data_IF_536788468877
#
_entry.id   IF_536788468877
#
_cell.length_a   1.000
_cell.length_b   1.000
_cell.length_c   1.000
_cell.angle_alpha   90.00
_cell.angle_beta   90.00
_cell.angle_gamma   90.00
#
_symmetry.space_group_name_H-M   'P 1'
#
loop_
_entity.id
_entity.type
_entity.pdbx_description
1 polymer ?
#
# COMPACT_ATOMS: atom_id res chain seq x y z
N UNK A 1 4.08 -0.79 16.21
CA UNK A 1 2.98 0.01 16.09
C UNK A 1 2.00 0.45 14.92
N UNK A 2 0.74 -0.23 14.48
CA UNK A 2 0.56 0.53 12.99
C UNK A 2 -0.15 1.23 13.31
N UNK A 3 -0.01 2.44 12.45
CA UNK A 3 -0.67 3.55 12.07
C UNK A 3 -1.66 3.68 11.06
N UNK A 4 -2.35 4.60 10.99
CA UNK A 4 -3.51 4.90 10.41
C UNK A 4 -3.67 6.46 10.00
N UNK A 5 -3.63 6.92 8.98
CA UNK A 5 -3.73 8.15 8.15
C UNK A 5 -5.32 8.27 7.76
N UNK A 6 -5.48 9.68 8.01
CA UNK A 6 -6.62 10.45 7.39
C UNK A 6 -6.07 11.18 6.84
N UNK A 7 -6.97 11.34 5.34
CA UNK A 7 -6.92 12.30 4.52
C UNK A 7 -7.70 13.51 4.13
N UNK A 8 -7.85 14.69 4.43
CA UNK A 8 -8.33 16.13 4.87
C UNK A 8 -8.30 17.34 3.76
N UNK A 9 -9.41 17.77 2.41
CA UNK A 9 -8.99 18.15 1.49
C UNK A 9 -10.38 19.32 2.28
N UNK A 10 -9.71 20.81 2.01
CA UNK A 10 -10.64 21.68 2.52
C UNK A 10 -12.13 21.23 3.75
N UNK A 11 -11.36 21.32 4.95
CA UNK A 11 -12.06 20.49 6.01
C UNK A 11 -12.79 19.27 6.19
N UNK A 12 -12.75 18.70 5.01
CA UNK A 12 -13.36 17.58 5.20
C UNK A 12 -12.21 16.51 4.72
N UNK A 13 -12.83 15.48 5.24
CA UNK A 13 -12.16 13.86 5.41
C UNK A 13 -12.69 13.51 4.30
N UNK A 14 -11.63 13.31 3.07
CA UNK A 14 -11.39 12.28 1.70
C UNK A 14 -10.80 10.92 1.76
N UNK A 15 -10.79 10.23 2.78
CA UNK A 15 -10.33 9.28 3.03
C UNK A 15 -8.88 8.53 4.29
N UNK A 16 -9.08 7.56 4.02
CA UNK A 16 -8.17 6.70 5.25
C UNK A 16 -7.24 5.50 4.70
N UNK A 17 -5.90 5.42 5.51
CA UNK A 17 -5.26 4.20 4.67
C UNK A 17 -4.75 3.78 6.21
N UNK A 18 -4.38 2.30 6.25
CA UNK A 18 -3.76 2.11 7.52
C UNK A 18 -2.31 1.56 6.99
N UNK A 19 -1.59 1.29 7.70
CA UNK A 19 0.20 1.13 7.74
C UNK A 19 0.37 0.18 9.01
N UNK A 20 0.70 -1.13 8.74
CA UNK A 20 0.69 -2.09 10.09
C UNK A 20 2.40 -2.82 9.66
N UNK A 21 2.81 -2.71 10.41
CA UNK A 21 4.82 -3.78 9.98
C UNK A 21 3.85 -5.34 10.26
N UNK A 22 4.60 -5.88 8.95
CA UNK A 22 4.61 -7.65 9.08
C UNK A 22 5.30 -8.16 10.60
N UNK A 23 5.02 -9.27 10.21
CA UNK A 23 5.79 -10.75 11.50
C UNK A 23 4.54 -10.70 12.22
N UNK A 24 3.69 -10.42 12.58
CA UNK A 24 2.89 -10.47 13.40
C UNK A 24 1.46 -10.94 13.38
N UNK A 25 1.09 -11.50 12.31
CA UNK A 25 -0.15 -12.17 11.52
C UNK A 25 -1.33 -11.61 11.77
N UNK A 26 -1.47 -10.32 11.60
CA UNK A 26 -2.40 -9.25 12.34
C UNK A 26 -2.94 -8.73 10.60
N UNK A 27 -2.44 -9.01 9.32
CA UNK A 27 -2.62 -8.49 8.49
C UNK A 27 -3.56 -9.44 7.40
N UNK A 28 -4.53 -9.34 6.51
CA UNK A 28 -5.18 -9.81 5.38
C UNK A 28 -3.74 -10.42 4.51
N UNK A 29 -2.80 -9.21 4.39
CA UNK A 29 -1.70 -9.78 3.46
C UNK A 29 -0.67 -10.79 3.93
N UNK A 30 -0.46 -10.56 4.81
CA UNK A 30 0.41 -11.74 5.96
C UNK A 30 -0.21 -13.32 5.35
N UNK A 31 -1.16 -13.11 5.68
CA UNK A 31 -2.23 -14.71 5.95
C UNK A 31 -1.84 -15.06 3.73
N UNK A 32 -2.50 -14.04 3.28
CA UNK A 32 -2.15 -14.42 1.37
C UNK A 32 -0.71 -15.11 1.65
N UNK A 33 -0.05 -14.10 1.78
CA UNK A 33 1.82 -14.57 1.81
C UNK A 33 2.09 -15.64 2.26
N UNK A 34 1.82 -15.99 3.44
CA UNK A 34 1.86 -17.44 4.25
C UNK A 34 1.51 -18.47 2.83
N UNK A 35 0.78 -18.45 2.35
CA UNK A 35 -0.18 -19.34 1.39
C UNK A 35 1.23 -19.64 -0.45
N UNK A 36 1.22 -17.86 -0.61
CA UNK A 36 1.97 -17.91 -2.15
C UNK A 36 3.13 -17.65 -1.90
N UNK A 37 3.00 -16.81 -0.84
CA UNK A 37 5.14 -16.89 -0.75
C UNK A 37 5.62 -16.46 0.47
N UNK A 38 5.95 -18.11 1.15
CA UNK A 38 6.08 -17.97 2.57
C UNK A 38 7.64 -17.15 3.06
N UNK A 39 8.16 -17.41 2.28
CA UNK A 39 9.76 -16.55 2.57
C UNK A 39 9.44 -15.23 2.42
N UNK A 40 8.06 -14.75 1.90
CA UNK A 40 8.09 -13.03 2.16
C UNK A 40 9.10 -12.68 2.95
N UNK A 41 8.68 -12.57 4.49
CA UNK A 41 9.10 -12.13 5.36
C UNK A 41 10.56 -12.17 6.01
N UNK A 42 11.23 -13.67 5.57
CA UNK A 42 12.60 -13.19 5.21
C UNK A 42 13.42 -12.24 4.36
N UNK A 43 12.82 -12.42 2.76
CA UNK A 43 13.40 -11.28 2.25
C UNK A 43 12.79 -10.13 2.27
N UNK A 44 12.29 -9.44 2.74
CA UNK A 44 11.67 -7.88 3.07
C UNK A 44 11.30 -7.56 4.37
N UNK A 45 12.62 -7.85 5.16
CA UNK A 45 13.10 -6.74 6.23
C UNK A 45 12.28 -5.53 6.53
N UNK A 46 11.70 -5.37 7.74
CA UNK A 46 11.34 -4.12 8.01
C UNK A 46 10.03 -3.56 7.10
N UNK A 47 9.35 -4.94 6.37
CA UNK A 47 8.64 -4.70 5.89
C UNK A 47 6.89 -4.13 6.31
N UNK A 48 6.13 -3.23 5.82
CA UNK A 48 5.20 -2.73 6.65
C UNK A 48 3.90 -2.86 5.11
N UNK A 49 2.26 -4.04 5.84
CA UNK A 49 0.82 -3.24 4.98
C UNK A 49 0.35 -2.74 4.95
N UNK A 50 0.48 -2.26 3.54
CA UNK A 50 -0.55 -0.75 2.80
C UNK A 50 -2.17 -1.48 3.37
N UNK A 51 -2.59 -1.41 3.89
CA UNK A 51 -3.82 -1.71 3.92
C UNK A 51 -5.28 -1.13 3.95
N UNK A 52 -6.66 -1.09 3.46
CA UNK A 52 -7.78 -0.32 4.10
C UNK A 52 -7.73 0.56 3.43
N UNK A 53 -6.98 1.41 2.32
CA UNK A 53 -7.15 2.38 1.61
C UNK A 53 -8.56 2.62 1.19
N UNK A 54 -9.07 3.83 1.32
CA UNK A 54 -10.11 4.29 1.01
C UNK A 54 -10.44 5.58 1.10
N UNK A 55 -11.22 5.57 -0.39
CA UNK A 55 -11.01 7.63 -0.75
C UNK A 55 -12.40 7.61 -0.79
N UNK A 56 -13.13 8.62 -0.86
CA UNK A 56 -14.02 9.00 -1.06
C UNK A 56 -14.60 9.09 -2.63
N UNK A 57 -15.72 8.85 -3.25
CA UNK A 57 -15.85 8.49 -4.56
C UNK A 57 -15.87 9.59 -5.38
N UNK A 58 -16.23 10.98 -4.78
CA UNK A 58 -16.30 12.41 -5.46
C UNK A 58 -14.63 12.95 -6.29
N UNK A 59 -13.98 12.35 -5.25
CA UNK A 59 -12.07 12.31 -5.08
C UNK A 59 -11.75 11.68 -6.06
N UNK A 60 -11.79 10.36 -6.24
CA UNK A 60 -11.30 9.18 -7.25
C UNK A 60 -11.01 9.81 -8.51
N UNK A 61 -11.65 10.31 -9.37
CA UNK A 61 -11.22 11.11 -10.33
C UNK A 61 -9.64 11.32 -10.86
N UNK A 62 -8.95 10.38 -12.00
CA UNK A 62 -7.83 10.58 -12.28
C UNK A 62 -7.13 9.73 -10.78
N UNK A 63 -5.55 10.05 -10.82
CA UNK A 63 -4.51 9.14 -10.22
C UNK A 63 -3.76 10.11 -8.98
N UNK A 64 -4.26 11.26 -9.23
CA UNK A 64 -3.23 12.41 -8.62
C UNK A 64 -3.70 12.62 -7.21
N UNK A 65 -4.98 12.47 -6.73
CA UNK A 65 -5.34 13.01 -5.20
C UNK A 65 -5.23 11.75 -4.41
N UNK A 66 -5.08 10.82 -4.79
CA UNK A 66 -4.62 8.99 -4.60
C UNK A 66 -2.86 9.32 -4.66
N UNK A 67 -1.93 9.53 -5.21
CA UNK A 67 -0.78 9.43 -5.59
C UNK A 67 -0.24 10.78 -4.36
N UNK A 68 -0.87 11.85 -4.32
CA UNK A 68 -0.58 12.29 -3.36
C UNK A 68 -0.59 11.96 -1.81
N UNK A 69 -2.14 11.53 -1.94
CA UNK A 69 -2.54 10.83 -0.37
C UNK A 69 -1.04 10.32 -0.05
N UNK A 70 -0.77 8.80 -1.11
CA UNK A 70 0.17 8.01 -0.36
C UNK A 70 1.23 8.32 -0.51
N UNK A 71 1.97 9.37 -1.34
CA UNK A 71 3.39 10.53 -1.00
C UNK A 71 3.50 10.87 0.18
N UNK A 72 2.52 11.94 1.02
CA UNK A 72 2.33 12.36 2.35
C UNK A 72 2.12 11.10 3.26
N UNK A 73 1.46 9.96 3.27
CA UNK A 73 1.32 9.24 4.05
C UNK A 73 2.88 8.31 4.17
N UNK A 74 3.52 8.43 2.93
CA UNK A 74 5.17 7.28 2.93
C UNK A 74 5.64 8.64 3.45
N UNK A 75 6.02 10.19 3.56
CA UNK A 75 6.78 10.84 3.67
C UNK A 75 6.77 10.79 5.45
N UNK A 76 5.33 11.17 6.12
CA UNK A 76 5.55 11.33 7.48
C UNK A 76 5.42 9.47 8.09
N UNK A 77 5.26 8.28 7.56
CA UNK A 77 5.94 7.01 7.77
C UNK A 77 7.48 6.85 8.39
N UNK A 78 8.22 7.39 6.95
CA UNK A 78 9.54 7.63 7.24
C UNK A 78 9.74 8.47 7.60
N UNK A 79 9.67 9.66 8.38
CA UNK A 79 10.18 10.36 9.83
C UNK A 79 10.04 9.55 11.01
N UNK A 80 8.77 8.31 11.41
CA UNK A 80 8.29 7.94 12.23
C UNK A 80 8.84 6.64 12.64
N UNK A 81 9.17 5.61 11.83
CA UNK A 81 9.19 4.51 11.72
C UNK A 81 10.26 3.98 10.79
N UNK A 82 11.15 2.76 11.19
CA UNK A 82 11.70 1.86 10.11
C UNK A 82 11.13 1.32 9.24
N UNK A 83 11.49 1.29 7.97
CA UNK A 83 10.45 1.18 6.76
C UNK A 83 11.53 1.17 5.56
N UNK A 84 11.62 -0.56 5.07
CA UNK A 84 12.82 -0.57 4.00
C UNK A 84 11.98 -1.32 3.10
N UNK A 85 10.34 -1.79 3.48
CA UNK A 85 9.77 -2.66 2.15
C UNK A 85 8.29 -2.36 3.14
N UNK A 86 7.23 -1.93 1.63
CA UNK A 86 5.90 -1.78 1.52
C UNK A 86 5.62 -3.26 0.85
N UNK A 87 4.34 -3.83 1.63
CA UNK A 87 3.45 -4.53 0.69
C UNK A 87 1.62 -4.33 1.13
N UNK A 88 1.03 -4.94 0.41
CA UNK A 88 -0.14 -5.42 0.18
C UNK A 88 -1.02 -5.66 -0.64
N UNK A 89 -2.15 -6.17 0.15
CA UNK A 89 -2.95 -6.91 -0.86
C UNK A 89 -4.50 -6.29 -1.76
N UNK A 90 -4.62 -6.86 -2.93
CA UNK A 90 -5.56 -5.56 -3.30
C UNK A 90 -6.52 -6.22 -4.67
N UNK A 91 -7.08 -5.73 -5.79
CA UNK A 91 -7.98 -6.18 -6.54
C UNK A 91 -6.70 -6.13 -7.86
N UNK A 92 -7.26 -7.11 -8.75
CA UNK A 92 -6.79 -7.33 -10.14
C UNK A 92 -6.72 -5.98 -10.57
N UNK A 93 -7.83 -5.43 -10.08
CA UNK A 93 -7.81 -3.15 -11.31
C UNK A 93 -6.69 -2.88 -10.46
N UNK A 94 -6.81 -2.73 -9.31
CA UNK A 94 -5.96 -1.80 -8.18
C UNK A 94 -4.27 -2.09 -8.55
N UNK A 95 -3.90 -3.60 -8.81
CA UNK A 95 -2.40 -4.05 -9.16
C UNK A 95 -1.94 -3.49 -10.13
N UNK A 96 -2.56 -2.59 -11.54
CA UNK A 96 -1.92 -2.25 -12.46
C UNK A 96 -1.72 -0.99 -11.83
N UNK A 97 -2.60 -0.32 -11.23
CA UNK A 97 -2.88 1.36 -10.81
C UNK A 97 -1.43 1.12 -10.04
N UNK A 98 -1.25 0.38 -8.67
CA UNK A 98 -0.08 0.75 -8.01
C UNK A 98 1.37 0.25 -8.11
N UNK A 99 1.43 -0.72 -9.99
CA UNK A 99 2.78 -0.73 -10.67
C UNK A 99 3.71 0.53 -11.11
N UNK A 100 2.31 2.29 -11.08
CA UNK A 100 2.83 3.16 -11.45
C UNK A 100 3.33 3.56 -10.43
N UNK A 101 3.32 3.58 -9.26
CA UNK A 101 3.45 3.71 -7.99
C UNK A 101 4.79 3.27 -7.40
N UNK A 102 5.37 2.52 -8.27
CA UNK A 102 6.58 1.89 -8.04
C UNK A 102 6.74 0.53 -7.73
N UNK A 103 5.58 -0.15 -7.34
CA UNK A 103 5.41 -1.69 -6.55
C UNK A 103 5.60 -2.75 -7.60
N UNK A 104 5.94 -3.50 -7.73
CA UNK A 104 5.84 -4.69 -8.21
C UNK A 104 4.83 -5.84 -8.17
N UNK A 105 4.27 -6.86 -8.93
CA UNK A 105 3.53 -7.84 -8.49
C UNK A 105 3.86 -9.17 -7.93
N UNK A 106 3.92 -9.70 -6.59
CA UNK A 106 4.54 -10.68 -6.06
C UNK A 106 3.71 -12.25 -6.67
N UNK A 107 2.27 -12.25 -6.34
CA UNK A 107 1.31 -13.21 -7.29
C UNK A 107 -0.36 -12.55 -7.19
N UNK A 108 -0.51 -13.54 -8.44
CA UNK A 108 -2.05 -12.94 -8.91
C UNK A 108 -2.78 -14.36 -8.39
N UNK A 109 -4.37 -13.71 -8.21
CA UNK A 109 -4.89 -14.98 -8.06
C UNK A 109 -4.88 -15.85 -6.77
N UNK A 110 -4.30 -15.32 -5.58
CA UNK A 110 -4.40 -15.54 -4.53
C UNK A 110 -5.31 -15.53 -3.88
N UNK A 111 -6.38 -17.23 -3.89
CA UNK A 111 -7.86 -17.39 -3.09
C UNK A 111 -7.50 -16.97 -1.67
N UNK A 112 -8.35 -16.26 -1.51
CA UNK A 112 -8.87 -16.20 -0.06
C UNK A 112 -9.56 -17.25 0.76
N UNK A 113 -9.10 -18.50 1.82
CA UNK A 113 -9.22 -19.73 2.01
C UNK A 113 -10.46 -19.63 2.85
N UNK A 114 -11.80 -19.93 2.30
CA UNK A 114 -13.14 -20.40 2.86
C UNK A 114 -13.72 -19.47 1.94
N UNK A 115 -13.34 -18.65 0.91
CA UNK A 115 -14.20 -17.72 -0.03
C UNK A 115 -13.47 -18.06 -1.74
N UNK A 116 -14.61 -17.46 -2.64
CA UNK A 116 -14.27 -17.35 -3.73
C UNK A 116 -13.48 -15.90 -4.33
N UNK A 117 -13.37 -15.27 -3.44
CA UNK A 117 -12.31 -13.95 -3.12
C UNK A 117 -11.12 -14.45 -3.66
N UNK A 118 -10.38 -13.36 -4.49
CA UNK A 118 -8.63 -13.71 -5.15
C UNK A 118 -7.99 -12.39 -5.01
N UNK A 119 -6.60 -12.48 -4.84
CA UNK A 119 -6.54 -10.96 -4.49
C UNK A 119 -4.82 -11.59 -5.12
N UNK A 120 -4.46 -9.58 -5.45
CA UNK A 120 -3.40 -9.94 -6.37
C UNK A 120 -2.54 -9.05 -4.91
N UNK A 121 -0.96 -9.77 -4.64
CA UNK A 121 0.00 -9.43 -3.73
C UNK A 121 1.09 -8.35 -4.14
N UNK A 122 0.75 -7.49 -3.66
CA UNK A 122 2.10 -6.43 -4.65
C UNK A 122 3.63 -6.15 -3.64
N UNK A 123 4.28 -5.57 -3.77
CA UNK A 123 5.48 -5.44 -3.04
C UNK A 123 6.20 -3.94 -3.60
N UNK A 124 6.63 -3.36 -3.16
CA UNK A 124 7.84 -2.56 -3.25
C UNK A 124 9.10 -1.96 -2.45
N UNK A 125 9.83 -1.72 -2.90
CA UNK A 125 11.41 -0.96 -1.64
C UNK A 125 10.85 0.62 -1.50
N UNK A 126 10.59 0.94 -0.76
CA UNK A 126 10.27 2.35 -0.38
C UNK A 126 10.80 2.72 -0.86
N UNK A 127 12.23 3.10 -1.31
CA UNK A 127 12.72 4.26 -2.16
C UNK A 127 12.62 4.65 -3.17
N UNK A 128 12.35 3.49 -4.11
CA UNK A 128 11.36 2.96 -5.58
C UNK A 128 9.50 3.75 -5.33
N UNK A 129 9.28 3.23 -4.57
CA UNK A 129 7.61 3.89 -4.36
C UNK A 129 7.79 5.31 -3.88
N UNK A 130 8.46 5.69 -2.68
CA UNK A 130 9.01 7.25 -2.82
C UNK A 130 9.01 8.11 -4.07
N UNK A 131 9.99 7.38 -4.90
CA UNK A 131 10.80 8.17 -6.22
C UNK A 131 9.25 8.17 -7.06
N UNK A 132 8.90 7.55 -7.34
CA UNK A 132 7.10 7.14 -8.33
C UNK A 132 6.05 8.05 -7.27
N UNK A 133 5.87 8.33 -6.19
CA UNK A 133 5.16 8.82 -5.40
C UNK A 133 5.32 10.31 -5.38
N UNK A 134 6.71 10.18 -5.75
CA UNK A 134 7.15 11.78 -5.78
C UNK A 134 6.26 13.19 -6.50
N UNK A 135 5.81 14.04 -6.39
CA UNK A 135 5.06 15.13 -7.05
C UNK A 135 6.34 15.22 -8.31
N UNK A 136 5.48 15.33 -9.38
CA UNK A 136 6.51 15.91 -10.71
C UNK A 136 6.80 16.97 -9.93
N UNK A 137 8.03 17.58 -10.91
CA UNK A 137 8.83 18.87 -10.75
C UNK A 137 7.89 19.74 -11.65
N UNK A 138 7.13 20.31 -11.28
CA UNK A 138 6.12 21.50 -12.20
C UNK A 138 6.36 22.96 -11.39
N UNK A 139 6.72 23.77 -12.61
CA UNK A 139 6.94 24.96 -12.61
C UNK A 139 6.50 25.86 -11.38
N UNK A 140 7.08 26.35 -10.66
CA UNK A 140 6.51 27.83 -9.50
C UNK A 140 6.52 28.85 -10.50
#
# INVERSE_FOLDING_TARGET
MGRVFAFELHNRLIGTIRLVPLGHGLTLTEQLLQISHPQALSHWPKAWDAGRLVIAPEYRVGQDVLKRCLHLTLTDLLEHADVENLVGSCTHILSRLYRRFGFNLVARDVLLPGTEKTYCLIHGEVERVRDALAPSAIEA
#
